data_IF_464696642673
#
_entry.id   IF_464696642673
#
_cell.length_a   1.000
_cell.length_b   1.000
_cell.length_c   1.000
_cell.angle_alpha   90.00
_cell.angle_beta   90.00
_cell.angle_gamma   90.00
#
_symmetry.space_group_name_H-M   'P 1'
#
loop_
_entity.id
_entity.type
_entity.pdbx_description
1 polymer ?
#
# COMPACT_ATOMS: atom_id res chain seq x y z
N UNK A 1 32.18 33.82 7.79
CA UNK A 1 32.32 32.47 7.77
C UNK A 1 31.03 31.80 7.50
N UNK A 2 30.82 31.89 6.21
CA UNK A 2 29.58 31.25 6.22
C UNK A 2 29.57 29.88 6.42
N UNK A 3 29.08 29.02 6.98
CA UNK A 3 28.69 27.71 7.23
C UNK A 3 28.13 27.01 6.20
N UNK A 4 28.32 25.92 5.48
CA UNK A 4 28.03 25.05 4.38
C UNK A 4 26.44 24.79 4.51
N UNK A 5 25.71 25.23 3.83
CA UNK A 5 24.31 24.55 3.80
C UNK A 5 24.33 23.21 3.97
N UNK A 6 23.56 22.23 4.86
CA UNK A 6 23.69 20.83 5.11
C UNK A 6 23.59 20.21 3.69
N UNK A 7 24.80 19.28 3.30
CA UNK A 7 24.84 18.86 1.98
C UNK A 7 23.23 17.51 1.77
N UNK A 8 22.78 17.85 1.07
CA UNK A 8 21.98 16.79 0.45
C UNK A 8 21.23 16.38 1.49
N UNK A 9 19.68 16.24 1.03
CA UNK A 9 18.97 15.33 1.24
C UNK A 9 19.12 14.61 -0.13
N UNK A 10 19.67 13.63 0.85
CA UNK A 10 20.09 12.64 -0.34
C UNK A 10 18.85 11.79 -0.78
N UNK A 11 18.69 11.54 -1.86
CA UNK A 11 17.12 10.83 -2.39
C UNK A 11 17.04 9.67 -1.71
N UNK A 12 16.02 9.90 -0.92
CA UNK A 12 15.12 8.37 -0.63
C UNK A 12 14.79 7.48 -1.51
N UNK A 13 15.98 6.93 -1.80
CA UNK A 13 15.52 5.51 -2.67
C UNK A 13 15.18 4.66 -1.72
N UNK A 14 15.11 4.78 -0.68
CA UNK A 14 14.47 3.15 -0.44
C UNK A 14 14.54 2.25 -1.28
N UNK A 15 15.25 1.11 -1.14
CA UNK A 15 14.95 0.39 -1.81
C UNK A 15 13.54 -0.36 -0.91
N UNK A 16 12.88 -1.39 -1.87
CA UNK A 16 11.96 -1.97 -0.90
C UNK A 16 12.36 -2.53 -0.04
N UNK A 17 13.40 -3.12 0.14
CA UNK A 17 13.73 -4.29 0.81
C UNK A 17 13.83 -3.22 2.27
N UNK A 18 14.08 -2.16 2.30
CA UNK A 18 14.26 -1.16 3.66
C UNK A 18 13.21 -0.69 4.21
N UNK A 19 12.36 -0.95 3.52
CA UNK A 19 10.98 -0.72 4.17
C UNK A 19 9.70 -1.06 5.13
N UNK A 20 9.66 -0.61 6.20
CA UNK A 20 9.33 -1.41 7.20
C UNK A 20 7.74 -1.89 6.71
N UNK A 21 7.72 -3.80 7.43
CA UNK A 21 6.79 -4.56 6.70
C UNK A 21 5.62 -4.42 7.91
N UNK A 22 5.73 -3.92 8.71
CA UNK A 22 4.38 -3.36 10.06
C UNK A 22 4.70 -1.91 10.48
N UNK A 23 4.03 -1.74 10.69
CA UNK A 23 3.42 -0.17 11.64
C UNK A 23 3.45 -0.45 12.86
N UNK A 24 4.39 0.66 13.43
CA UNK A 24 3.90 0.53 15.50
C UNK A 24 2.65 0.03 15.76
N UNK A 25 1.62 -0.09 15.06
CA UNK A 25 1.02 -0.47 16.09
C UNK A 25 -0.14 -2.15 15.24
N UNK A 26 0.77 -2.46 14.72
CA UNK A 26 1.14 -3.62 14.21
C UNK A 26 0.12 -4.08 12.97
N UNK A 27 0.51 -2.82 12.37
CA UNK A 27 -0.57 -3.02 10.89
C UNK A 27 0.67 -3.41 9.57
N UNK A 28 0.26 -4.83 9.22
CA UNK A 28 1.08 -5.02 7.71
C UNK A 28 0.98 -3.95 6.66
N UNK A 29 2.27 -3.53 6.63
CA UNK A 29 2.57 -2.55 5.46
C UNK A 29 2.81 -3.27 4.45
N UNK A 30 3.14 -4.37 3.91
CA UNK A 30 3.53 -4.95 2.62
C UNK A 30 2.12 -5.30 1.93
N UNK A 31 0.66 -5.33 2.23
CA UNK A 31 -0.19 -5.24 1.50
C UNK A 31 -0.54 -3.87 0.99
N UNK A 32 -0.31 -2.98 2.03
CA UNK A 32 -0.43 -1.37 1.45
C UNK A 32 0.58 -1.34 0.11
N UNK A 33 2.09 -1.82 0.51
CA UNK A 33 3.13 -1.40 -0.49
C UNK A 33 2.79 -1.96 -1.44
N UNK A 34 2.45 -3.24 -1.62
CA UNK A 34 2.13 -4.28 -2.62
C UNK A 34 0.60 -3.24 -3.70
N UNK A 35 -0.31 -3.18 -2.34
CA UNK A 35 -1.26 -2.38 -3.17
C UNK A 35 -0.91 -1.12 -4.35
N UNK A 36 -0.02 -0.11 -3.55
CA UNK A 36 0.71 0.97 -4.02
C UNK A 36 1.26 0.52 -5.02
N UNK A 37 1.99 -0.59 -5.40
CA UNK A 37 2.92 -0.79 -6.70
C UNK A 37 1.87 -1.07 -7.78
N UNK A 38 0.62 -1.89 -7.76
CA UNK A 38 -0.31 -1.13 -8.89
C UNK A 38 -0.56 -0.74 -9.68
N UNK A 39 -0.90 -0.79 -11.05
CA UNK A 39 -1.34 0.51 -11.74
C UNK A 39 -2.44 1.59 -11.06
N UNK A 40 -3.03 2.51 -11.53
CA UNK A 40 -4.11 2.79 -11.31
C UNK A 40 -5.15 2.05 -11.42
N UNK A 41 -5.56 1.38 -13.05
CA UNK A 41 -6.47 0.61 -13.28
C UNK A 41 -6.68 -0.59 -12.42
N UNK A 42 -5.49 -0.91 -12.44
CA UNK A 42 -5.37 -2.74 -11.09
C UNK A 42 -6.29 -2.34 -10.27
N UNK A 43 -5.40 -1.34 -9.60
CA UNK A 43 -5.80 -0.89 -7.98
C UNK A 43 -7.57 -0.81 -8.49
N UNK A 44 -7.97 0.06 -9.20
CA UNK A 44 -9.34 0.21 -9.24
C UNK A 44 -10.19 -0.96 -9.33
N UNK A 45 -9.81 -1.97 -10.21
CA UNK A 45 -10.53 -3.37 -10.06
C UNK A 45 -9.96 -4.10 -8.72
N UNK A 46 -9.06 -4.22 -7.93
CA UNK A 46 -8.98 -4.97 -6.44
C UNK A 46 -10.03 -4.46 -5.82
N UNK A 47 -10.03 -2.29 -6.19
CA UNK A 47 -11.00 -2.59 -4.78
C UNK A 47 -12.16 -2.67 -5.23
N UNK A 48 -12.66 -2.75 -6.57
CA UNK A 48 -14.31 -3.18 -6.67
C UNK A 48 -14.29 -4.40 -6.46
N UNK A 49 -13.92 -5.28 -7.03
CA UNK A 49 -13.43 -6.88 -6.14
C UNK A 49 -14.02 -7.01 -4.65
N UNK A 50 -13.62 -6.09 -4.09
CA UNK A 50 -13.82 -6.17 -2.50
C UNK A 50 -14.98 -5.82 -1.94
N UNK A 51 -15.18 -4.45 -3.08
CA UNK A 51 -16.66 -3.91 -2.73
C UNK A 51 -18.07 -4.71 -3.14
N UNK A 52 -17.59 -5.34 -4.40
CA UNK A 52 -18.53 -6.58 -4.78
C UNK A 52 -18.59 -7.77 -3.79
N UNK A 53 -17.37 -8.50 -3.19
CA UNK A 53 -17.63 -9.12 -2.37
C UNK A 53 -17.78 -8.68 -0.96
N UNK A 54 -18.24 -7.99 -0.24
CA UNK A 54 -18.44 -7.34 0.41
C UNK A 54 -20.20 -7.11 0.75
N UNK A 55 -20.85 -6.66 -0.80
CA UNK A 55 -22.12 -6.27 -1.39
C UNK A 55 -22.57 -8.01 -1.43
N UNK A 56 -21.86 -8.69 -1.84
CA UNK A 56 -22.59 -10.17 -1.68
C UNK A 56 -22.77 -10.79 -0.41
N UNK A 57 -21.70 -10.68 0.59
CA UNK A 57 -22.11 -11.08 1.77
C UNK A 57 -23.35 -10.08 2.52
N UNK A 58 -23.06 -8.90 2.31
CA UNK A 58 -24.15 -7.90 3.19
C UNK A 58 -25.72 -8.63 2.42
N UNK A 59 -25.97 -8.95 0.94
CA UNK A 59 -26.62 -9.97 0.79
C UNK A 59 -27.19 -11.58 1.10
N UNK A 60 -26.60 -11.59 1.72
CA UNK A 60 -26.31 -13.07 2.21
C UNK A 60 -26.07 -14.34 0.77
N UNK A 61 -25.19 -13.77 -0.42
CA UNK A 61 -25.16 -14.64 -1.37
C UNK A 61 -23.54 -14.76 -1.04
N UNK A 62 -23.42 -16.36 -0.71
CA UNK A 62 -22.21 -16.78 -0.70
C UNK A 62 -21.63 -17.15 -1.64
N UNK A 63 -20.86 -16.66 -2.76
CA UNK A 63 -20.54 -17.39 -3.70
C UNK A 63 -19.78 -18.95 -3.76
N UNK A 64 -20.25 -19.83 -3.73
CA UNK A 64 -19.98 -21.25 -3.30
C UNK A 64 -18.62 -21.14 -4.52
N UNK A 65 -17.20 -20.98 -4.56
CA UNK A 65 -16.40 -21.55 -5.50
C UNK A 65 -15.34 -22.41 -4.93
#
# INVERSE_FOLDING_TARGET
MAEPLPSALKPIVASSEDLPTESPDGVDLTLIQWTLSLTPLERLELLQDWVDGLAELRLGRVAER
#
